data_IF_201585668598
#
_entry.id   IF_201585668598
#
_cell.length_a   1.000
_cell.length_b   1.000
_cell.length_c   1.000
_cell.angle_alpha   90.00
_cell.angle_beta   90.00
_cell.angle_gamma   90.00
#
_symmetry.space_group_name_H-M   'P 1'
#
loop_
_entity.id
_entity.type
_entity.pdbx_description
1 polymer ?
#
# COMPACT_ATOMS: atom_id res chain seq x y z
N UNK A 1 -6.54 14.02 -14.73
CA UNK A 1 -6.55 13.38 -13.55
C UNK A 1 -6.35 11.91 -13.52
N UNK A 2 -5.42 11.08 -13.23
CA UNK A 2 -5.38 9.39 -12.76
C UNK A 2 -6.67 9.13 -11.92
N UNK A 3 -7.29 7.78 -11.88
CA UNK A 3 -8.19 7.39 -11.19
C UNK A 3 -7.57 5.82 -10.47
N UNK A 4 -6.99 5.38 -9.05
CA UNK A 4 -7.30 4.81 -8.67
C UNK A 4 -7.88 3.55 -8.66
N UNK A 5 -7.50 2.21 -8.80
CA UNK A 5 -8.25 1.10 -8.36
C UNK A 5 -7.42 -0.02 -7.12
N UNK A 6 -8.15 -0.18 -6.03
CA UNK A 6 -7.38 -1.06 -5.94
C UNK A 6 -8.09 -2.55 -5.84
N UNK A 7 -7.35 -3.43 -5.45
CA UNK A 7 -7.71 -4.74 -5.80
C UNK A 7 -6.70 -5.74 -4.68
N UNK A 8 -7.30 -6.96 -4.41
CA UNK A 8 -6.95 -8.32 -3.65
C UNK A 8 -7.21 -9.28 -3.69
N UNK A 9 -6.64 -10.52 -3.20
CA UNK A 9 -7.14 -11.58 -3.03
C UNK A 9 -7.52 -11.63 -1.88
N UNK A 10 -9.18 -12.40 -2.05
CA UNK A 10 -9.86 -12.45 -1.09
C UNK A 10 -9.42 -13.01 0.74
N UNK A 11 -8.62 -14.43 0.02
CA UNK A 11 -8.17 -15.32 0.62
C UNK A 11 -6.67 -14.93 1.36
N UNK A 12 -5.91 -14.09 0.91
CA UNK A 12 -4.45 -13.61 1.46
C UNK A 12 -5.27 -11.97 2.14
N UNK A 13 -5.95 -11.63 1.81
CA UNK A 13 -6.69 -10.49 2.74
C UNK A 13 -6.94 -11.44 3.83
N UNK A 14 -7.99 -12.36 4.67
CA UNK A 14 -8.52 -13.11 5.62
C UNK A 14 -6.84 -13.40 6.69
N UNK A 15 -5.89 -13.74 5.68
CA UNK A 15 -4.79 -14.45 5.93
C UNK A 15 -4.33 -13.34 6.82
N UNK A 16 -4.15 -12.31 6.15
CA UNK A 16 -3.22 -11.27 6.37
C UNK A 16 -4.05 -10.10 7.58
N UNK A 17 -5.50 -10.48 8.10
CA UNK A 17 -5.98 -9.77 8.96
C UNK A 17 -5.61 -10.89 10.15
N UNK A 18 -5.76 -11.90 10.11
CA UNK A 18 -5.81 -12.55 11.13
C UNK A 18 -3.89 -13.13 11.67
N UNK A 19 -3.15 -12.64 10.62
CA UNK A 19 -1.97 -12.19 10.72
C UNK A 19 -1.27 -10.86 11.64
N UNK A 20 -1.87 -9.66 11.11
CA UNK A 20 -1.31 -8.77 11.66
C UNK A 20 -2.29 -7.59 12.01
N UNK A 21 -3.38 -8.21 12.01
CA UNK A 21 -4.90 -7.59 12.47
C UNK A 21 -4.82 -5.99 11.89
N UNK A 22 -4.67 -6.22 10.79
CA UNK A 22 -4.71 -5.13 9.38
C UNK A 22 -5.38 -5.79 8.18
N UNK A 23 -7.03 -4.81 8.22
CA UNK A 23 -7.55 -5.29 7.10
C UNK A 23 -7.16 -4.20 5.79
N UNK A 24 -7.53 -5.11 4.64
CA UNK A 24 -6.80 -4.50 3.28
C UNK A 24 -7.81 -3.02 3.10
N UNK A 25 -9.20 -3.45 3.40
CA UNK A 25 -10.04 -2.22 3.42
C UNK A 25 -9.42 -0.95 4.48
N UNK A 26 -8.91 -1.28 5.48
CA UNK A 26 -8.29 -0.34 6.43
C UNK A 26 -6.94 -0.15 5.31
N UNK A 27 -6.10 -0.68 4.98
CA UNK A 27 -5.05 -0.69 4.51
C UNK A 27 -5.15 0.34 3.18
N UNK A 28 -6.22 0.35 2.60
CA UNK A 28 -6.64 1.37 1.51
C UNK A 28 -6.48 2.73 1.74
N UNK A 29 -7.09 3.35 2.75
CA UNK A 29 -6.82 4.13 3.48
C UNK A 29 -6.12 4.92 3.91
N UNK A 30 -4.53 4.42 3.88
CA UNK A 30 -3.03 4.87 4.26
C UNK A 30 -3.11 5.54 2.61
N UNK A 31 -3.14 5.30 1.36
CA UNK A 31 -2.84 5.82 0.34
C UNK A 31 -3.54 7.48 0.07
N UNK A 32 -4.52 7.27 0.95
CA UNK A 32 -4.96 9.24 1.14
C UNK A 32 -3.88 10.12 1.85
N UNK A 33 -3.16 9.45 2.56
CA UNK A 33 -2.10 10.32 3.35
C UNK A 33 -1.16 11.11 2.13
N UNK A 34 -1.60 12.53 2.27
CA UNK A 34 -0.48 13.61 1.62
C UNK A 34 0.64 13.09 1.83
N UNK A 35 1.76 12.55 2.84
CA UNK A 35 2.94 12.44 3.23
C UNK A 35 3.34 10.42 3.19
N UNK A 36 2.86 10.24 1.65
CA UNK A 36 2.83 8.89 1.34
C UNK A 36 4.08 8.67 1.22
N UNK A 37 4.64 8.39 1.69
CA UNK A 37 6.38 7.02 1.58
C UNK A 37 6.17 6.14 0.39
N UNK A 38 6.64 6.10 -0.59
CA UNK A 38 6.67 4.52 -1.63
C UNK A 38 7.95 4.84 -1.96
N UNK A 39 8.32 3.17 -1.57
CA UNK A 39 9.66 3.19 -2.13
C UNK A 39 9.93 1.42 -3.06
N UNK A 40 10.81 1.29 -3.64
CA UNK A 40 10.92 -0.06 -4.60
C UNK A 40 11.25 -1.01 -3.09
N UNK A 41 10.74 -2.44 -3.71
CA UNK A 41 11.33 -3.09 -2.38
C UNK A 41 11.92 -4.56 -2.87
N UNK A 42 11.56 -5.36 -3.48
CA UNK A 42 12.32 -6.37 -4.58
C UNK A 42 11.69 -6.79 -6.13
N UNK A 43 11.88 -7.28 -6.91
CA UNK A 43 11.34 -7.73 -8.06
C UNK A 43 10.79 -9.78 -7.85
N UNK A 44 10.03 -10.35 -7.95
CA UNK A 44 9.38 -11.24 -7.78
C UNK A 44 8.52 -11.85 -8.56
N UNK A 45 9.07 -12.97 -9.43
CA UNK A 45 8.33 -13.41 -10.38
C UNK A 45 8.26 -12.32 -11.68
N UNK A 46 9.26 -11.56 -11.81
CA UNK A 46 9.37 -10.76 -12.81
C UNK A 46 8.58 -9.62 -12.65
N UNK A 47 7.95 -9.43 -11.54
CA UNK A 47 7.28 -8.22 -11.17
C UNK A 47 7.47 -7.24 -9.44
N UNK A 48 7.84 -5.80 -10.30
CA UNK A 48 8.69 -4.90 -9.47
C UNK A 48 7.33 -4.97 -8.11
N UNK A 49 8.18 -5.08 -6.67
CA UNK A 49 7.05 -5.02 -5.68
C UNK A 49 7.28 -3.70 -4.91
N UNK A 50 6.66 -2.93 -4.27
CA UNK A 50 6.76 -1.75 -3.73
C UNK A 50 6.19 -1.77 -2.23
N UNK A 51 6.70 -1.17 -1.25
CA UNK A 51 6.58 -0.60 0.40
C UNK A 51 6.03 0.86 0.07
N UNK A 52 4.36 1.14 0.35
CA UNK A 52 4.08 2.21 0.64
C UNK A 52 3.91 2.12 2.71
N UNK A 53 4.07 3.55 2.78
CA UNK A 53 4.29 3.60 4.42
C UNK A 53 3.32 5.15 4.68
N UNK A 54 2.02 4.84 5.64
CA UNK A 54 0.96 6.14 5.18
C UNK A 54 0.70 5.80 6.66
N UNK A 55 -0.03 7.00 7.12
CA UNK A 55 -1.16 7.09 8.41
C UNK A 55 -2.50 7.18 7.85
N UNK A 56 -2.75 6.25 8.78
CA UNK A 56 -4.55 6.19 8.89
C UNK A 56 -5.02 6.63 9.80
N UNK A 57 -6.16 7.02 9.41
CA UNK A 57 -7.10 8.41 10.57
C UNK A 57 -5.57 8.83 11.95
N UNK A 58 -4.31 9.78 11.21
CA UNK A 58 -3.67 10.15 11.81
C UNK A 58 -3.27 9.53 13.21
N UNK A 59 -3.29 8.55 13.46
CA UNK A 59 -2.35 7.50 14.58
C UNK A 59 -1.38 6.52 14.27
N UNK A 60 -2.48 5.51 13.17
CA UNK A 60 -1.96 4.29 13.07
C UNK A 60 -1.34 4.39 11.76
N UNK A 61 0.25 3.99 11.38
CA UNK A 61 1.13 4.16 10.68
C UNK A 61 1.37 2.80 10.13
N UNK A 62 1.01 2.12 8.85
CA UNK A 62 1.40 1.16 8.06
C UNK A 62 2.34 0.86 7.32
N UNK A 63 2.65 -0.19 6.93
CA UNK A 63 3.66 -0.87 5.97
C UNK A 63 2.58 -1.70 4.94
N UNK A 64 2.86 -1.18 3.89
CA UNK A 64 1.50 -1.67 2.92
C UNK A 64 2.98 -2.50 1.51
N UNK A 65 2.64 -3.41 1.63
CA UNK A 65 3.11 -4.04 0.21
C UNK A 65 2.06 -4.09 -0.84
N UNK A 66 2.69 -3.78 -2.03
CA UNK A 66 1.81 -3.98 -3.13
C UNK A 66 2.63 -3.88 -4.76
N UNK A 67 1.44 -4.03 -6.03
CA UNK A 67 2.27 -4.14 -6.98
C UNK A 67 1.11 -3.06 -7.59
N UNK A 68 2.03 -2.14 -8.85
CA UNK A 68 1.30 -1.05 -9.48
C UNK A 68 1.43 -1.47 -10.88
N UNK A 69 0.10 -1.00 -12.00
CA UNK A 69 0.59 -1.04 -13.01
C UNK A 69 -0.96 -0.28 -13.35
N UNK A 70 -0.93 0.15 -14.74
CA UNK A 70 -1.71 1.12 -15.62
C UNK A 70 -3.03 0.00 -16.37
N UNK A 71 -3.55 0.27 -16.32
CA UNK A 71 -5.01 -0.35 -17.29
C UNK A 71 -5.94 0.69 -18.21
N UNK A 72 -5.54 0.76 -19.61
CA UNK A 72 -6.71 1.81 -20.19
C UNK A 72 -8.22 0.87 -19.95
N UNK A 73 -9.21 2.16 -19.70
CA UNK A 73 -10.73 1.31 -19.43
C UNK A 73 -11.18 3.02 -19.79
N UNK A 74 -12.26 2.34 -20.92
CA UNK A 74 -13.27 3.74 -21.51
C UNK A 74 -12.48 4.73 -22.12
N UNK A 75 -10.86 4.55 -22.63
CA UNK A 75 -10.27 6.03 -23.13
C UNK A 75 -9.35 6.55 -22.09
N UNK A 76 -9.62 6.01 -20.71
CA UNK A 76 -9.25 7.06 -19.56
C UNK A 76 -7.88 5.74 -18.94
N UNK A 77 -6.90 6.31 -18.18
CA UNK A 77 -6.08 5.71 -17.90
C UNK A 77 -6.33 5.07 -16.08
N UNK A 78 -6.30 3.89 -15.55
CA UNK A 78 -6.59 3.58 -14.26
C UNK A 78 -5.71 3.10 -13.56
N UNK A 79 -5.34 3.48 -12.62
CA UNK A 79 -3.72 3.06 -12.11
C UNK A 79 -4.21 2.03 -11.27
N UNK A 80 -4.13 0.68 -11.44
CA UNK A 80 -4.26 -0.48 -10.62
C UNK A 80 -3.43 -0.71 -9.16
N UNK A 81 -3.44 -0.85 -8.16
CA UNK A 81 -3.05 -1.43 -7.04
C UNK A 81 -3.32 -2.42 -6.50
N UNK A 82 -2.42 -3.58 -6.60
CA UNK A 82 -3.01 -5.03 -5.78
C UNK A 82 -2.08 -4.63 -4.60
N UNK A 83 -2.83 -4.96 -3.27
CA UNK A 83 -2.59 -5.21 -2.03
C UNK A 83 -2.15 -6.92 -1.88
N UNK A 84 -0.66 -6.77 -1.00
CA UNK A 84 -0.41 -8.12 -1.03
C UNK A 84 -0.52 -8.13 0.50
N UNK A 85 0.56 -7.59 1.48
CA UNK A 85 0.73 -7.65 2.71
C UNK A 85 0.00 -6.18 3.32
N UNK A 86 -0.23 -6.24 4.36
CA UNK A 86 0.24 -4.68 5.11
C UNK A 86 -0.24 -5.07 6.86
N UNK A 87 0.85 -4.61 7.26
CA UNK A 87 0.84 -4.56 8.87
C UNK A 87 1.34 -3.19 9.47
N UNK A 88 1.52 -3.40 10.76
CA UNK A 88 2.05 -1.59 11.13
C UNK A 88 3.65 -1.51 11.19
N UNK A 89 3.80 -0.25 11.30
CA UNK A 89 5.26 0.09 10.68
C UNK A 89 5.96 -0.04 12.00
N UNK A 90 7.36 -1.02 11.64
CA UNK A 90 7.87 -1.38 12.24
C UNK A 90 8.94 0.58 12.59
N UNK A 91 9.83 0.63 13.73
CA UNK A 91 10.59 1.43 14.21
C UNK A 91 11.42 2.15 13.33
N UNK A 92 12.12 1.09 12.39
CA UNK A 92 12.49 1.84 10.98
C UNK A 92 11.78 2.51 9.95
N UNK A 93 10.91 1.63 9.89
CA UNK A 93 10.07 2.32 8.89
C UNK A 93 9.33 3.84 9.24
N UNK A 94 8.62 3.82 10.75
CA UNK A 94 8.19 5.29 11.11
C UNK A 94 9.65 6.28 10.73
N UNK A 95 10.82 6.14 11.51
CA UNK A 95 11.81 6.96 11.00
C UNK A 95 12.03 7.71 9.94
N UNK A 96 11.87 6.43 8.66
CA UNK A 96 11.84 6.61 7.10
C UNK A 96 11.00 7.74 7.08
N UNK A 97 9.36 7.42 7.20
CA UNK A 97 8.13 8.09 6.90
C UNK A 97 8.43 9.74 7.84
N UNK A 98 8.78 9.50 8.68
CA UNK A 98 9.46 11.03 9.57
C UNK A 98 10.29 11.40 8.78
N UNK A 99 10.99 11.17 9.06
CA UNK A 99 12.47 11.75 7.97
C UNK A 99 12.14 12.50 6.86
N UNK A 100 11.19 12.10 5.94
CA UNK A 100 10.37 12.20 4.44
C UNK A 100 9.86 14.02 5.02
N UNK A 101 9.25 13.77 6.33
CA UNK A 101 7.87 15.54 6.20
C UNK A 101 8.96 16.07 6.73
N UNK A 102 10.61 16.22 7.62
CA UNK A 102 10.90 17.09 7.79
C UNK A 102 11.12 18.25 6.50
#
# INVERSE_FOLDING_TARGET
MSVQRFEWNPVKASANLRKHGVSFETAVRAFADPFLLIEPERIEDGEQRWHAIGVVEGHMMLLIVHTIWDEDEAGDTVEVIRLISARQADRKERQKYENKIR
#
